data_IF_077301394199
#
_entry.id   IF_077301394199
#
_cell.length_a   1.000
_cell.length_b   1.000
_cell.length_c   1.000
_cell.angle_alpha   90.00
_cell.angle_beta   90.00
_cell.angle_gamma   90.00
#
_symmetry.space_group_name_H-M   'P 1'
#
loop_
_entity.id
_entity.type
_entity.pdbx_description
1 polymer ?
#
# COMPACT_ATOMS: atom_id res chain seq x y z
N UNK A 1 -44.54 5.57 -4.97
CA UNK A 1 -43.54 5.09 -4.93
C UNK A 1 -42.36 5.75 -5.68
N UNK A 2 -41.31 6.13 -5.24
CA UNK A 2 -40.40 6.81 -5.70
C UNK A 2 -38.97 5.70 -5.77
N UNK A 3 -38.69 5.43 -7.20
CA UNK A 3 -37.42 4.33 -7.25
C UNK A 3 -36.52 5.34 -6.88
N UNK A 4 -35.81 3.91 -5.58
CA UNK A 4 -34.68 4.80 -5.35
C UNK A 4 -33.43 4.71 -6.34
N UNK A 5 -32.47 5.60 -6.82
CA UNK A 5 -31.78 5.30 -7.45
C UNK A 5 -30.04 5.17 -6.95
N UNK A 6 -30.44 3.44 -7.18
CA UNK A 6 -29.10 2.70 -6.80
C UNK A 6 -27.91 3.60 -7.37
N UNK A 7 -27.03 4.57 -6.30
CA UNK A 7 -25.64 4.73 -6.81
C UNK A 7 -24.76 3.77 -7.28
N UNK A 8 -24.14 4.23 -8.64
CA UNK A 8 -23.14 2.78 -8.80
C UNK A 8 -22.10 3.03 -7.80
N UNK A 9 -21.70 1.74 -7.51
CA UNK A 9 -20.48 1.63 -6.24
C UNK A 9 -19.18 1.53 -7.12
N UNK A 10 -18.47 2.44 -6.38
CA UNK A 10 -17.73 2.90 -7.76
C UNK A 10 -16.65 2.00 -7.05
N UNK A 11 -15.87 1.65 -7.45
CA UNK A 11 -14.42 0.79 -7.12
C UNK A 11 -13.24 1.78 -7.13
N UNK A 12 -13.45 1.68 -5.87
CA UNK A 12 -12.18 2.55 -5.22
C UNK A 12 -11.30 2.04 -4.70
N UNK A 13 -10.13 1.92 -6.15
CA UNK A 13 -9.14 0.88 -6.03
C UNK A 13 -7.90 1.40 -6.67
N UNK A 14 -7.43 2.79 -6.10
CA UNK A 14 -6.29 3.79 -6.82
C UNK A 14 -5.39 4.46 -5.78
N UNK A 15 -6.63 4.87 -4.91
CA UNK A 15 -5.81 6.27 -4.34
C UNK A 15 -5.42 5.99 -2.66
N UNK A 16 -5.18 4.82 -2.27
CA UNK A 16 -4.91 4.02 -1.29
C UNK A 16 -2.99 3.87 -1.36
N UNK A 17 -2.60 3.98 -2.51
CA UNK A 17 -0.91 3.32 -2.85
C UNK A 17 -0.02 4.38 -2.53
N UNK A 18 -0.04 5.67 -3.32
CA UNK A 18 0.09 6.86 -3.26
C UNK A 18 0.70 7.35 -1.54
N UNK A 19 -0.46 7.48 -1.34
CA UNK A 19 -0.68 8.27 0.15
C UNK A 19 0.09 7.46 1.51
N UNK A 20 -0.22 5.93 1.29
CA UNK A 20 0.48 5.11 1.78
C UNK A 20 2.14 5.10 1.94
N UNK A 21 3.02 5.18 0.38
CA UNK A 21 4.01 5.28 0.08
C UNK A 21 4.99 6.62 0.89
N UNK A 22 3.95 7.83 0.39
CA UNK A 22 4.44 8.95 1.36
C UNK A 22 4.21 9.14 2.48
N UNK A 23 3.20 8.53 3.08
CA UNK A 23 3.22 8.59 5.16
C UNK A 23 4.08 7.19 5.44
N UNK A 24 4.62 6.37 4.66
CA UNK A 24 5.76 5.65 5.07
C UNK A 24 7.10 6.61 4.67
N UNK A 25 7.39 7.31 3.74
CA UNK A 25 8.44 7.90 3.79
C UNK A 25 8.29 9.39 4.35
N UNK A 26 7.43 9.81 5.01
CA UNK A 26 7.57 10.59 6.27
C UNK A 26 7.55 10.30 7.65
N UNK A 27 7.26 9.05 7.72
CA UNK A 27 7.78 8.06 8.80
C UNK A 27 9.20 8.04 8.99
N UNK A 28 9.98 7.88 7.62
CA UNK A 28 11.65 8.13 7.82
C UNK A 28 12.40 8.88 8.25
N UNK A 29 11.60 9.93 7.41
CA UNK A 29 12.47 11.39 7.08
C UNK A 29 12.46 11.80 9.08
N UNK A 30 11.21 11.66 9.69
CA UNK A 30 10.96 12.21 11.16
C UNK A 30 12.14 10.87 12.03
N UNK A 31 12.15 9.40 11.52
CA UNK A 31 12.87 9.12 12.77
C UNK A 31 14.55 9.36 12.61
N UNK A 32 14.54 9.34 10.87
CA UNK A 32 16.24 9.90 10.92
C UNK A 32 16.68 11.93 11.65
N UNK A 33 15.48 12.53 11.82
CA UNK A 33 15.70 13.62 11.99
C UNK A 33 15.62 13.19 14.09
N UNK A 34 15.18 12.54 14.15
CA UNK A 34 14.47 11.97 15.12
C UNK A 34 16.05 11.50 16.01
N UNK A 35 16.21 10.68 15.22
CA UNK A 35 18.17 9.55 15.75
C UNK A 35 18.89 10.80 15.56
N UNK A 36 19.00 11.39 14.75
CA UNK A 36 20.36 12.52 14.74
C UNK A 36 19.95 13.72 15.82
N UNK A 37 18.71 14.08 15.94
CA UNK A 37 18.45 14.93 16.65
C UNK A 37 18.69 14.72 18.32
N UNK A 38 18.35 13.83 18.36
CA UNK A 38 18.66 12.83 19.95
C UNK A 38 20.16 12.48 20.50
N UNK A 39 21.11 12.24 19.25
CA UNK A 39 22.53 12.09 19.08
C UNK A 39 23.03 13.04 19.69
N UNK A 40 22.94 14.55 18.42
CA UNK A 40 23.36 15.62 18.78
C UNK A 40 23.04 16.43 20.54
N UNK A 41 21.70 16.72 20.95
CA UNK A 41 21.45 16.88 22.39
C UNK A 41 21.62 15.88 23.32
N UNK A 42 22.23 14.73 22.86
CA UNK A 42 22.37 13.64 23.69
C UNK A 42 21.05 13.33 24.75
N UNK A 43 19.90 13.46 24.39
CA UNK A 43 18.53 12.66 24.63
C UNK A 43 18.44 11.33 24.11
N UNK A 44 18.39 10.29 24.72
CA UNK A 44 18.58 9.00 24.37
C UNK A 44 17.05 8.48 24.40
N UNK A 45 15.99 9.34 24.48
CA UNK A 45 14.45 8.99 24.03
C UNK A 45 14.03 9.46 22.99
N UNK A 46 14.66 10.67 22.69
CA UNK A 46 14.19 10.93 21.31
C UNK A 46 15.24 10.02 19.96
N UNK A 47 16.11 9.40 20.51
CA UNK A 47 16.85 8.98 19.61
C UNK A 47 16.46 7.34 19.45
N UNK A 48 15.84 6.96 20.02
CA UNK A 48 15.16 5.55 20.58
C UNK A 48 13.69 6.08 19.77
N UNK A 49 13.12 6.69 20.05
CA UNK A 49 11.73 7.10 19.15
C UNK A 49 12.00 7.39 17.60
N UNK A 50 13.32 8.02 17.29
CA UNK A 50 13.62 7.94 16.01
C UNK A 50 13.89 6.68 15.00
N UNK A 51 15.01 5.47 16.17
CA UNK A 51 14.63 4.03 15.77
C UNK A 51 13.62 3.91 15.34
N UNK A 52 12.65 3.88 16.52
CA UNK A 52 11.36 3.28 16.38
C UNK A 52 10.32 3.94 14.98
N UNK A 53 10.80 4.97 14.25
CA UNK A 53 9.97 5.56 13.53
C UNK A 53 10.88 4.61 12.13
N UNK A 54 11.99 4.61 12.18
CA UNK A 54 12.28 3.77 10.57
C UNK A 54 12.20 2.70 11.03
N UNK A 55 12.21 1.71 12.13
CA UNK A 55 12.03 0.22 11.87
C UNK A 55 10.43 0.65 11.45
N UNK A 56 9.22 0.97 11.91
CA UNK A 56 8.07 1.15 11.73
C UNK A 56 7.67 1.28 9.95
N UNK A 57 8.77 2.31 9.93
CA UNK A 57 8.41 2.95 8.34
C UNK A 57 9.14 1.49 7.68
N UNK A 58 10.16 0.76 7.70
CA UNK A 58 10.49 0.00 6.89
C UNK A 58 9.54 -1.55 6.67
N UNK A 59 8.76 -1.52 8.41
CA UNK A 59 7.87 -2.64 8.14
C UNK A 59 6.69 -2.39 7.66
N UNK A 60 6.34 -1.09 7.17
CA UNK A 60 5.04 -0.51 6.56
C UNK A 60 5.43 -0.49 5.19
N UNK A 61 6.29 -0.72 4.97
CA UNK A 61 6.94 -1.10 3.18
C UNK A 61 7.34 -1.87 3.01
N UNK A 62 7.69 -3.14 3.73
CA UNK A 62 7.66 -4.49 3.38
C UNK A 62 6.83 -4.61 2.97
N UNK A 63 5.28 -4.96 4.05
CA UNK A 63 3.94 -5.03 4.06
C UNK A 63 3.31 -4.46 2.33
N UNK A 64 3.49 -3.50 2.20
CA UNK A 64 3.41 -2.71 1.13
C UNK A 64 3.83 -3.31 -0.13
N UNK A 65 4.91 -3.58 -0.24
CA UNK A 65 5.59 -4.57 -1.69
C UNK A 65 5.34 -6.00 -1.69
N UNK A 66 4.98 -6.19 -0.54
CA UNK A 66 4.60 -7.66 -0.26
C UNK A 66 2.92 -7.72 -1.19
N UNK A 67 2.28 -6.59 -0.69
CA UNK A 67 0.72 -6.86 -1.52
C UNK A 67 0.82 -6.57 -2.87
N UNK A 68 1.57 -5.31 -3.44
CA UNK A 68 2.30 -4.84 -4.82
C UNK A 68 1.91 -6.21 -5.57
N UNK A 69 3.31 -6.90 -4.83
CA UNK A 69 3.58 -8.30 -5.57
C UNK A 69 2.42 -9.35 -5.58
N UNK A 70 1.35 -9.70 -4.61
CA UNK A 70 0.94 -10.37 -4.83
C UNK A 70 -0.42 -10.08 -5.75
N UNK A 71 -1.14 -8.78 -5.67
CA UNK A 71 -1.86 -8.54 -7.00
C UNK A 71 -1.47 -8.49 -8.37
N UNK A 72 -0.46 -8.99 -8.74
CA UNK A 72 -0.05 -8.59 -9.75
C UNK A 72 0.51 -10.18 -10.93
N UNK A 73 -0.32 -11.09 -10.26
CA UNK A 73 -0.83 -13.05 -11.14
C UNK A 73 -1.96 -12.23 -12.05
N UNK A 74 -1.35 -12.68 -13.29
CA UNK A 74 -2.15 -12.64 -14.38
C UNK A 74 -3.34 -13.81 -14.16
N UNK A 75 -4.13 -13.92 -13.86
CA UNK A 75 -5.18 -15.21 -13.94
C UNK A 75 -4.88 -15.82 -15.38
N UNK A 76 -4.06 -16.23 -15.84
CA UNK A 76 -3.69 -17.13 -17.21
C UNK A 76 -4.56 -17.75 -17.30
N UNK A 77 -5.85 -17.57 -17.55
CA UNK A 77 -6.57 -19.10 -18.05
C UNK A 77 -6.82 -18.27 -19.50
N UNK A 78 -6.22 -18.96 -20.27
CA UNK A 78 -6.23 -19.09 -21.80
C UNK A 78 -7.18 -20.09 -21.78
N UNK A 79 -8.48 -19.79 -22.51
CA UNK A 79 -8.49 -20.34 -24.29
C UNK A 79 -9.95 -19.21 -24.36
N UNK A 80 -9.90 -18.73 -25.69
CA UNK A 80 -11.00 -18.14 -26.18
C UNK A 80 -11.46 -18.93 -27.77
N UNK A 81 -12.42 -20.05 -27.48
CA UNK A 81 -12.35 -21.04 -28.86
C UNK A 81 -12.90 -21.94 -28.74
N UNK A 82 -13.98 -21.99 -27.79
CA UNK A 82 -15.06 -23.51 -28.30
C UNK A 82 -16.10 -22.63 -29.38
N UNK A 83 -16.30 -22.82 -30.26
CA UNK A 83 -16.26 -22.93 -31.17
C UNK A 83 -17.19 -24.28 -31.64
N UNK A 84 -18.46 -24.47 -30.87
CA UNK A 84 -19.17 -26.38 -31.18
C UNK A 84 -21.00 -25.61 -31.71
N UNK A 85 -20.49 -24.97 -33.26
CA UNK A 85 -21.58 -25.54 -33.50
C UNK A 85 -21.37 -25.79 -34.90
N UNK A 86 -21.42 -27.03 -35.58
CA UNK A 86 -22.06 -27.74 -36.44
C UNK A 86 -22.35 -28.84 -36.30
N UNK A 87 -23.99 -29.15 -36.92
CA UNK A 87 -24.87 -30.48 -37.27
C UNK A 87 -26.15 -29.78 -37.51
N UNK A 88 -26.95 -29.93 -38.56
CA UNK A 88 -27.94 -29.60 -38.93
C UNK A 88 -29.15 -31.12 -38.54
#
# INVERSE_FOLDING_TARGET
MITENEAPEGNVKESTSIKDSISALGQKIIGEVEMIGGILTADPNTAAEGEFNLEVAELRGEIEDDLESSDSQPDAETDPGKATTDGE
#
